data_IF_618394608584
#
_entry.id   IF_618394608584
#
_cell.length_a   1.000
_cell.length_b   1.000
_cell.length_c   1.000
_cell.angle_alpha   90.00
_cell.angle_beta   90.00
_cell.angle_gamma   90.00
#
_symmetry.space_group_name_H-M   'P 1'
#
loop_
_entity.id
_entity.type
_entity.pdbx_description
1 polymer ?
#
# COMPACT_ATOMS: atom_id res chain seq x y z
N UNK A 1 -3.92 -23.78 -27.18
CA UNK A 1 -2.80 -23.01 -26.26
C UNK A 1 -2.46 -21.94 -26.98
N UNK A 2 -1.82 -21.21 -25.23
CA UNK A 2 -1.32 -20.25 -25.30
C UNK A 2 -0.24 -19.91 -25.86
N UNK A 3 0.28 -18.98 -26.80
CA UNK A 3 1.81 -18.61 -27.28
C UNK A 3 2.62 -18.21 -26.00
N UNK A 4 4.10 -19.28 -26.03
CA UNK A 4 4.92 -18.98 -25.57
C UNK A 4 5.22 -17.17 -25.74
N UNK A 5 5.54 -17.10 -24.39
CA UNK A 5 6.07 -15.41 -24.23
C UNK A 5 7.58 -15.44 -23.71
N UNK A 6 8.64 -14.60 -24.05
CA UNK A 6 9.71 -14.02 -23.17
C UNK A 6 9.69 -12.67 -22.87
N UNK A 7 10.37 -12.38 -21.60
CA UNK A 7 11.05 -11.11 -21.22
C UNK A 7 12.40 -10.65 -21.19
N UNK A 8 13.16 -9.88 -22.16
CA UNK A 8 14.62 -9.74 -21.83
C UNK A 8 14.87 -8.35 -21.81
N UNK A 9 15.73 -8.00 -20.91
CA UNK A 9 16.33 -6.20 -21.12
C UNK A 9 16.84 -6.00 -21.88
N UNK A 10 17.78 -7.27 -22.47
CA UNK A 10 19.01 -7.57 -23.36
C UNK A 10 18.13 -7.73 -24.98
N UNK A 11 18.85 -7.30 -26.01
CA UNK A 11 17.88 -7.16 -27.53
C UNK A 11 18.25 -8.99 -27.57
N UNK A 12 17.17 -9.58 -28.06
CA UNK A 12 17.13 -11.19 -28.50
C UNK A 12 18.08 -11.21 -29.66
N UNK A 13 19.06 -12.36 -29.60
CA UNK A 13 20.17 -12.26 -30.96
C UNK A 13 19.94 -12.35 -32.38
N UNK A 14 18.51 -12.16 -32.77
CA UNK A 14 17.88 -11.67 -33.52
C UNK A 14 17.96 -10.22 -34.07
N UNK A 15 17.81 -9.75 -32.71
CA UNK A 15 17.79 -7.96 -33.43
C UNK A 15 19.56 -7.49 -33.56
N UNK A 16 20.13 -8.43 -32.79
CA UNK A 16 21.68 -7.78 -33.03
C UNK A 16 21.86 -7.25 -34.22
N UNK A 17 21.96 -6.07 -34.57
CA UNK A 17 22.88 -4.93 -35.69
C UNK A 17 22.05 -3.97 -36.19
N UNK A 18 20.81 -4.60 -35.86
CA UNK A 18 19.47 -3.08 -36.09
C UNK A 18 19.94 -2.31 -35.48
N UNK A 19 19.67 -0.83 -35.93
CA UNK A 19 19.79 0.26 -35.17
C UNK A 19 18.50 0.17 -33.68
N UNK A 20 18.41 -0.37 -33.27
CA UNK A 20 17.63 -0.47 -32.06
C UNK A 20 17.60 0.80 -31.37
N UNK A 21 17.55 2.37 -31.42
CA UNK A 21 17.39 3.36 -30.79
C UNK A 21 16.88 3.28 -29.70
N UNK A 22 17.33 3.76 -28.75
CA UNK A 22 16.72 3.89 -27.56
C UNK A 22 16.45 2.61 -26.92
N UNK A 23 17.88 1.84 -26.61
CA UNK A 23 17.91 1.16 -25.43
C UNK A 23 18.16 1.91 -24.18
N UNK A 24 16.94 2.44 -23.27
CA UNK A 24 17.46 2.90 -22.27
C UNK A 24 17.36 2.33 -21.28
N UNK A 25 17.83 2.49 -19.63
CA UNK A 25 18.36 1.50 -18.87
C UNK A 25 16.86 0.88 -18.50
N UNK A 26 15.97 1.36 -18.48
CA UNK A 26 14.10 0.65 -18.42
C UNK A 26 13.51 -0.09 -18.98
N UNK A 27 14.23 -0.18 -20.56
CA UNK A 27 13.80 -0.73 -21.80
C UNK A 27 13.86 -2.50 -21.85
N UNK A 28 12.93 -2.68 -22.63
CA UNK A 28 12.96 -4.51 -22.57
C UNK A 28 12.19 -4.77 -23.35
N UNK A 29 12.59 -6.11 -24.34
CA UNK A 29 11.87 -6.94 -24.98
C UNK A 29 11.06 -8.11 -24.47
N UNK A 30 10.02 -7.97 -25.01
CA UNK A 30 8.95 -8.94 -25.23
C UNK A 30 8.87 -9.61 -26.68
N UNK A 31 9.12 -10.96 -26.42
CA UNK A 31 8.60 -12.27 -27.51
C UNK A 31 7.45 -12.66 -27.75
N UNK A 32 7.19 -13.06 -28.92
CA UNK A 32 5.89 -14.29 -28.39
C UNK A 32 6.23 -14.97 -29.74
N UNK A 33 6.41 -16.33 -29.40
CA UNK A 33 6.62 -17.77 -30.50
C UNK A 33 4.99 -18.01 -30.67
N UNK A 34 4.97 -16.96 -32.53
CA UNK A 34 3.86 -17.09 -32.63
C UNK A 34 3.72 -18.82 -33.97
N UNK A 35 3.85 -19.80 -33.39
CA UNK A 35 3.38 -20.94 -34.30
C UNK A 35 2.10 -21.08 -34.92
N UNK A 36 2.10 -21.90 -35.93
CA UNK A 36 0.78 -21.91 -37.06
C UNK A 36 -0.60 -21.61 -36.59
N UNK A 37 -0.42 -22.61 -35.11
CA UNK A 37 -1.71 -22.97 -34.30
C UNK A 37 -2.53 -21.96 -33.90
N UNK A 38 -1.65 -20.95 -33.74
CA UNK A 38 -2.26 -19.55 -33.52
C UNK A 38 -2.90 -18.86 -34.57
N UNK A 39 -2.43 -18.78 -35.75
CA UNK A 39 -3.10 -18.10 -36.74
C UNK A 39 -3.62 -19.19 -37.79
N UNK A 40 -3.91 -20.48 -37.47
CA UNK A 40 -4.89 -20.83 -38.41
C UNK A 40 -6.39 -20.87 -38.84
N UNK A 41 -6.75 -20.39 -39.78
CA UNK A 41 -8.54 -19.95 -39.53
C UNK A 41 -8.73 -18.65 -39.05
N UNK A 42 -9.79 -19.22 -38.89
CA UNK A 42 -10.73 -18.14 -38.41
C UNK A 42 -9.83 -16.86 -36.92
N UNK A 43 -8.86 -17.67 -36.43
CA UNK A 43 -8.29 -17.04 -34.95
C UNK A 43 -6.75 -16.35 -35.65
N UNK A 44 -6.73 -16.22 -37.26
CA UNK A 44 -5.81 -14.86 -37.38
C UNK A 44 -6.34 -13.93 -37.03
N UNK A 45 -7.58 -12.91 -37.32
CA UNK A 45 -7.79 -12.00 -37.12
C UNK A 45 -8.06 -11.56 -35.39
N UNK A 46 -7.87 -11.92 -35.01
CA UNK A 46 -8.03 -12.15 -33.24
C UNK A 46 -6.73 -12.11 -32.89
N UNK A 47 -5.73 -13.31 -33.08
CA UNK A 47 -4.66 -12.80 -32.72
C UNK A 47 -3.93 -11.23 -33.41
N UNK A 48 -4.10 -11.16 -34.43
CA UNK A 48 -3.40 -9.69 -35.03
C UNK A 48 -4.06 -8.43 -34.13
N UNK A 49 -4.88 -8.39 -33.81
CA UNK A 49 -5.65 -7.68 -32.86
C UNK A 49 -5.48 -7.74 -31.71
N UNK A 50 -5.25 -9.10 -31.37
CA UNK A 50 -4.51 -8.62 -29.85
C UNK A 50 -3.10 -8.52 -29.53
N UNK A 51 -2.29 -8.73 -30.71
CA UNK A 51 -1.00 -8.58 -30.82
C UNK A 51 -1.04 -6.82 -30.59
N UNK A 52 -1.61 -6.18 -31.63
CA UNK A 52 -1.87 -4.63 -31.80
C UNK A 52 -1.86 -3.87 -31.12
N UNK A 53 -2.86 -4.22 -29.93
CA UNK A 53 -3.32 -3.82 -28.58
C UNK A 53 -2.62 -4.36 -27.34
N UNK A 54 -1.35 -5.25 -27.69
CA UNK A 54 -0.80 -5.79 -26.51
C UNK A 54 -0.41 -4.58 -26.03
N UNK A 55 0.24 -3.34 -26.12
CA UNK A 55 0.87 -2.49 -25.52
C UNK A 55 0.47 -1.62 -25.12
N UNK A 56 -0.72 -0.95 -25.86
CA UNK A 56 -1.83 -0.19 -24.70
C UNK A 56 -2.40 -1.45 -23.74
N UNK A 57 -2.75 -2.66 -23.75
CA UNK A 57 -2.99 -3.69 -22.35
C UNK A 57 -2.39 -3.50 -21.49
N UNK A 58 -0.86 -3.60 -21.77
CA UNK A 58 -0.55 -3.57 -20.57
C UNK A 58 -0.13 -2.20 -20.62
N UNK A 59 -0.14 -1.46 -20.47
CA UNK A 59 0.17 0.17 -20.07
C UNK A 59 -0.68 0.19 -19.73
N UNK A 60 -2.08 0.07 -19.80
CA UNK A 60 -3.59 -0.17 -19.08
C UNK A 60 -3.62 -0.77 -17.50
N UNK A 61 -3.20 -2.14 -18.26
CA UNK A 61 -2.86 -3.00 -16.12
C UNK A 61 -2.12 -2.22 -15.77
N UNK A 62 -0.93 -1.64 -15.94
CA UNK A 62 -0.03 -0.92 -14.93
C UNK A 62 -0.36 0.19 -14.28
N UNK A 63 -1.16 0.95 -14.95
CA UNK A 63 -1.98 2.38 -14.59
C UNK A 63 -3.17 1.32 -13.32
N UNK A 64 -3.94 0.06 -13.86
CA UNK A 64 -5.13 0.14 -13.20
C UNK A 64 -4.26 -0.38 -11.69
N UNK A 65 -3.08 -1.01 -11.63
CA UNK A 65 -2.65 -2.10 -10.49
C UNK A 65 -2.00 -0.60 -9.37
N UNK A 66 -1.21 0.29 -9.82
CA UNK A 66 -0.91 1.11 -9.66
C UNK A 66 -1.97 1.96 -8.82
N UNK A 67 -3.65 2.03 -9.14
CA UNK A 67 -4.56 2.74 -8.28
C UNK A 67 -5.57 1.60 -7.60
N UNK A 68 -5.02 0.29 -7.64
CA UNK A 68 -5.69 -0.57 -7.14
C UNK A 68 -4.86 -0.48 -5.62
N UNK A 69 -3.44 -0.40 -5.51
CA UNK A 69 -2.16 -0.29 -4.28
C UNK A 69 -3.03 1.19 -4.05
N UNK A 70 -2.58 1.75 -4.20
CA UNK A 70 -3.27 3.47 -3.90
C UNK A 70 -4.30 3.79 -3.36
N UNK A 71 -5.80 3.01 -3.74
CA UNK A 71 -6.73 3.04 -2.84
C UNK A 71 -6.96 1.81 -1.66
N UNK A 72 -5.93 0.56 -1.80
CA UNK A 72 -5.71 0.06 -0.98
C UNK A 72 -4.76 0.95 0.41
N UNK A 73 -4.01 1.95 0.21
CA UNK A 73 -3.28 2.33 0.98
C UNK A 73 -3.66 3.61 1.81
N UNK A 74 -4.43 4.00 0.72
CA UNK A 74 -5.94 5.19 1.03
C UNK A 74 -6.93 4.77 2.48
N UNK A 75 -7.63 3.57 2.14
CA UNK A 75 -7.49 2.56 3.43
C UNK A 75 -7.36 2.38 4.24
N UNK A 76 -5.96 1.73 4.16
CA UNK A 76 -5.19 2.08 5.29
C UNK A 76 -4.65 2.97 6.31
N UNK A 77 -4.50 4.04 5.54
CA UNK A 77 -4.35 5.14 6.51
C UNK A 77 -5.56 5.61 7.35
N UNK A 78 -6.84 5.48 6.41
CA UNK A 78 -7.88 5.46 7.12
C UNK A 78 -8.25 5.06 8.18
N UNK A 79 -8.12 4.05 8.22
CA UNK A 79 -7.79 3.11 9.42
C UNK A 79 -6.86 3.08 10.95
N UNK A 80 -6.00 3.59 10.43
CA UNK A 80 -5.11 3.85 10.92
C UNK A 80 -5.40 5.53 11.83
N UNK A 81 -5.47 6.34 11.33
CA UNK A 81 -5.84 8.17 11.86
C UNK A 81 -7.00 8.01 12.49
N UNK A 82 -7.82 6.75 12.20
CA UNK A 82 -9.37 6.36 13.09
C UNK A 82 -8.76 6.02 14.18
N UNK A 83 -7.60 4.96 14.24
CA UNK A 83 -7.31 4.74 15.60
C UNK A 83 -6.85 5.68 16.65
N UNK A 84 -5.97 6.36 16.04
CA UNK A 84 -5.10 7.53 16.49
C UNK A 84 -6.15 8.58 17.34
N UNK A 85 -7.34 8.91 16.26
CA UNK A 85 -8.57 9.72 16.94
C UNK A 85 -8.81 9.42 18.24
N UNK A 86 -9.41 7.71 18.10
CA UNK A 86 -10.34 6.98 19.41
C UNK A 86 -8.94 7.30 20.02
N UNK A 87 -7.50 6.90 20.30
CA UNK A 87 -6.64 6.60 21.26
C UNK A 87 -6.21 8.48 21.87
N UNK A 88 -6.73 9.15 20.57
CA UNK A 88 -6.52 10.81 21.58
C UNK A 88 -7.50 11.27 21.93
N UNK A 89 -8.82 11.21 21.73
CA UNK A 89 -9.97 10.56 22.52
C UNK A 89 -10.05 10.35 23.39
N UNK A 90 -9.85 9.07 23.79
CA UNK A 90 -9.62 8.32 25.10
C UNK A 90 -8.49 8.81 26.57
N UNK A 91 -7.70 9.30 25.81
CA UNK A 91 -6.55 9.90 26.26
C UNK A 91 -6.74 11.18 27.43
N UNK A 92 -7.75 12.36 26.06
CA UNK A 92 -8.53 13.50 26.60
C UNK A 92 -9.37 13.26 27.77
N UNK A 93 -10.46 11.81 27.64
CA UNK A 93 -11.42 11.41 28.80
C UNK A 93 -10.69 10.95 30.06
N UNK A 94 -9.40 10.35 30.07
CA UNK A 94 -8.86 9.77 31.19
C UNK A 94 -8.45 10.93 31.72
N UNK A 95 -7.68 12.34 30.94
CA UNK A 95 -7.48 13.32 31.56
C UNK A 95 -8.38 13.89 32.24
N UNK A 96 -9.74 14.12 31.67
CA UNK A 96 -10.88 14.61 32.26
C UNK A 96 -11.70 13.80 33.27
N UNK A 97 -11.21 12.46 33.41
CA UNK A 97 -12.06 11.63 34.27
C UNK A 97 -11.01 11.68 35.48
N UNK A 98 -9.51 11.45 35.12
CA UNK A 98 -8.95 12.20 35.83
C UNK A 98 -9.06 13.74 37.16
N UNK A 99 -9.19 14.54 35.53
CA UNK A 99 -9.43 16.11 36.12
C UNK A 99 -11.01 16.01 36.79
N UNK A 100 -11.76 15.25 36.92
CA UNK A 100 -12.85 14.85 38.15
C UNK A 100 -13.06 14.96 39.10
N UNK A 101 -12.26 13.66 39.20
CA UNK A 101 -11.89 12.89 40.20
C UNK A 101 -10.83 13.59 41.31
N UNK A 102 -9.83 14.01 41.46
CA UNK A 102 -9.23 15.15 42.04
C UNK A 102 -9.83 15.87 42.58
N UNK A 103 -11.03 16.70 41.82
CA UNK A 103 -11.66 17.09 42.38
C UNK A 103 -13.14 16.43 43.37
N UNK A 104 -13.29 15.63 43.01
CA UNK A 104 -14.26 15.01 44.16
C UNK A 104 -13.85 14.58 45.31
N UNK A 105 -12.52 14.06 45.24
CA UNK A 105 -11.71 13.40 46.37
C UNK A 105 -12.03 14.25 47.43
N UNK A 106 -12.74 13.90 48.68
CA UNK A 106 -13.12 14.48 50.39
C UNK A 106 -11.94 14.88 50.49
N UNK A 107 -11.48 16.39 50.50
CA UNK A 107 -10.67 17.09 51.44
C UNK A 107 -9.69 16.06 52.89
N UNK A 108 -9.10 15.23 52.92
CA UNK A 108 -9.13 14.79 54.08
C UNK A 108 -8.43 16.45 55.16
N UNK A 109 -9.43 16.83 55.42
CA UNK A 109 -9.13 17.66 56.53
C UNK A 109 -8.47 17.45 58.07
N UNK A 110 -7.28 17.00 57.96
CA UNK A 110 -6.47 16.67 58.81
C UNK A 110 -6.14 18.13 59.89
N UNK A 111 -7.57 17.93 60.92
CA UNK A 111 -6.81 18.51 61.82
C UNK A 111 -6.19 17.72 62.69
N UNK A 112 -5.10 18.84 62.72
CA UNK A 112 -4.16 18.38 63.91
C UNK A 112 -4.50 17.90 65.28
N UNK A 113 -5.07 17.03 65.71
CA UNK A 113 -5.36 16.54 67.09
C UNK A 113 -4.47 16.86 67.85
N UNK A 114 -3.79 17.97 68.95
CA UNK A 114 -2.53 18.36 69.71
C UNK A 114 -2.42 16.87 70.47
N UNK A 115 -1.49 16.41 70.61
CA UNK A 115 -0.50 15.57 71.32
C UNK A 115 0.17 15.81 71.76
N UNK A 116 0.12 16.49 73.52
CA UNK A 116 0.95 16.99 74.36
C UNK A 116 1.58 15.99 74.88
N UNK A 117 2.88 15.47 74.65
CA UNK A 117 3.58 14.31 75.45
C UNK A 117 4.21 15.16 76.48
N UNK A 118 3.06 14.83 77.69
CA UNK A 118 4.19 14.87 79.24
C UNK A 118 5.11 14.11 79.15
N UNK A 119 6.11 14.65 79.90
CA UNK A 119 7.24 14.61 80.13
C UNK A 119 7.21 13.73 81.71
N UNK A 120 7.38 12.40 81.91
CA UNK A 120 7.64 12.09 83.11
C UNK A 120 8.66 11.97 83.82
N UNK A 121 9.47 12.40 84.86
CA UNK A 121 10.14 12.50 85.18
C UNK A 121 10.39 11.25 86.05
#
# INVERSE_FOLDING_TARGET
KAPQYSWSPVPPFQLRGEPVQDLTTNSGFVSFDITSRHVEGKRLDTTVWNLLNFYAYVEYRIKCSRGYIQRRMRKGMDSLVKKMEDANTLRSLRSFRFNQWWISLPKFSSNPSNKSYTKLD
#
